data_IF_919015083255
#
_entry.id   IF_919015083255
#
_cell.length_a   1.000
_cell.length_b   1.000
_cell.length_c   1.000
_cell.angle_alpha   90.00
_cell.angle_beta   90.00
_cell.angle_gamma   90.00
#
_symmetry.space_group_name_H-M   'P 1'
#
loop_
_entity.id
_entity.type
_entity.pdbx_description
1 polymer ?
#
# COMPACT_ATOMS: atom_id res chain seq x y z
N UNK A 1 -5.68 13.80 3.86
CA UNK A 1 -4.52 13.90 3.10
C UNK A 1 -4.84 12.53 2.17
N UNK A 2 -3.70 12.42 1.14
CA UNK A 2 -3.62 11.20 1.13
C UNK A 2 -2.19 10.51 1.40
N UNK A 3 -2.19 9.12 1.37
CA UNK A 3 -0.95 8.61 1.87
C UNK A 3 0.40 9.24 0.68
N UNK A 4 -0.06 9.77 -0.61
CA UNK A 4 1.44 10.50 -1.65
C UNK A 4 1.54 11.34 -0.83
N UNK A 5 0.85 12.53 -0.29
CA UNK A 5 0.57 13.97 0.55
C UNK A 5 1.43 13.68 1.54
N UNK A 6 1.54 12.28 2.51
CA UNK A 6 1.88 11.85 3.76
C UNK A 6 3.71 11.77 3.27
N UNK A 7 3.81 10.99 2.48
CA UNK A 7 5.04 10.88 1.83
C UNK A 7 5.96 11.89 1.42
N UNK A 8 5.43 12.88 0.20
CA UNK A 8 5.75 14.44 0.68
C UNK A 8 6.57 14.84 1.60
N UNK A 9 5.12 14.61 2.71
CA UNK A 9 5.74 15.54 3.91
C UNK A 9 6.40 14.56 4.84
N UNK A 10 7.09 13.34 4.46
CA UNK A 10 7.86 12.65 4.86
C UNK A 10 7.39 12.18 6.69
N UNK A 11 5.99 12.41 6.97
CA UNK A 11 5.42 11.71 7.78
C UNK A 11 4.81 10.08 6.87
N UNK A 12 5.10 9.79 5.64
CA UNK A 12 4.94 8.28 5.82
C UNK A 12 6.69 8.48 5.17
N UNK A 13 7.56 7.50 5.83
CA UNK A 13 8.67 7.43 5.59
C UNK A 13 9.07 6.16 4.25
N UNK A 14 10.16 6.08 3.35
CA UNK A 14 10.28 5.16 2.38
C UNK A 14 10.17 3.48 2.87
N UNK A 15 11.00 3.53 4.04
CA UNK A 15 11.18 2.08 4.60
C UNK A 15 9.77 1.84 5.25
N UNK A 16 9.07 3.15 5.61
CA UNK A 16 7.54 2.34 6.71
C UNK A 16 6.87 1.85 5.15
N UNK A 17 6.99 2.36 4.49
CA UNK A 17 6.07 2.19 2.29
C UNK A 17 6.17 0.76 2.43
N UNK A 18 7.93 0.91 2.32
CA UNK A 18 8.07 -0.57 1.53
C UNK A 18 8.81 -1.59 2.59
N UNK A 19 8.30 -1.67 3.75
CA UNK A 19 7.91 -2.42 4.86
C UNK A 19 6.37 -2.93 5.23
N UNK A 20 5.55 -2.31 4.48
CA UNK A 20 4.41 -2.44 4.34
C UNK A 20 3.53 -2.89 3.28
N UNK A 21 4.21 -2.42 2.40
CA UNK A 21 4.15 -3.40 0.81
C UNK A 21 4.49 -4.25 0.94
N UNK A 22 5.24 -5.24 1.74
CA UNK A 22 6.36 -6.42 1.35
C UNK A 22 5.70 -7.38 2.93
N UNK A 23 5.14 -6.82 3.67
CA UNK A 23 4.11 -7.28 4.68
C UNK A 23 3.18 -8.15 4.13
N UNK A 24 2.40 -7.03 3.33
CA UNK A 24 1.20 -7.46 2.51
C UNK A 24 1.51 -8.49 1.61
N UNK A 25 2.56 -8.40 0.97
CA UNK A 25 2.74 -9.48 -0.05
C UNK A 25 2.98 -10.70 0.19
N UNK A 26 3.51 -10.69 1.48
CA UNK A 26 4.20 -12.32 2.06
C UNK A 26 2.71 -12.93 2.60
N UNK A 27 2.13 -11.96 3.32
CA UNK A 27 0.67 -12.18 3.85
C UNK A 27 -0.62 -11.83 3.75
N UNK A 28 -1.44 -11.69 3.03
CA UNK A 28 -2.41 -10.57 2.58
C UNK A 28 -3.51 -10.70 3.47
N UNK A 29 -3.61 -11.86 4.09
CA UNK A 29 -4.56 -12.11 5.39
C UNK A 29 -4.01 -11.52 6.85
N UNK A 30 -2.77 -10.97 6.72
CA UNK A 30 -2.20 -10.43 8.31
C UNK A 30 -2.81 -8.51 8.37
N UNK A 31 -2.54 -8.65 9.43
CA UNK A 31 -3.40 -6.82 9.66
C UNK A 31 -1.90 -6.21 9.03
N UNK A 32 -2.05 -5.72 8.18
CA UNK A 32 -0.69 -4.45 7.80
C UNK A 32 -1.39 -3.06 7.85
N UNK A 33 -0.78 -2.09 8.54
CA UNK A 33 -1.65 -0.64 8.91
C UNK A 33 -0.04 0.15 8.97
N UNK A 34 -0.43 1.27 8.77
CA UNK A 34 0.51 2.25 8.27
C UNK A 34 -0.09 3.65 9.29
N UNK A 35 0.72 3.90 10.23
CA UNK A 35 0.20 5.17 11.64
C UNK A 35 1.08 6.39 10.89
N UNK A 36 0.56 7.57 10.35
CA UNK A 36 0.83 8.47 10.21
C UNK A 36 0.27 9.75 10.49
N UNK A 37 1.04 10.37 11.66
CA UNK A 37 0.38 11.40 12.09
C UNK A 37 -0.78 10.91 13.00
N UNK A 38 -1.69 11.29 13.35
CA UNK A 38 -2.93 11.13 14.10
C UNK A 38 -4.06 10.33 12.88
N UNK A 39 -3.49 9.95 11.63
CA UNK A 39 -4.29 9.13 11.18
C UNK A 39 -3.79 7.56 10.44
N UNK A 40 -4.59 6.94 9.68
CA UNK A 40 -4.00 5.64 9.76
C UNK A 40 -4.65 4.86 8.32
N UNK A 41 -3.48 4.32 7.35
CA UNK A 41 -3.72 3.54 6.32
C UNK A 41 -4.03 2.49 6.30
N UNK A 42 -5.24 1.02 6.74
CA UNK A 42 -5.14 -0.09 6.20
C UNK A 42 -4.69 -0.69 4.71
N UNK A 43 -3.35 -1.09 4.43
CA UNK A 43 -3.18 -1.74 3.60
C UNK A 43 -3.76 -2.33 2.36
N UNK A 44 -4.66 -3.30 2.96
CA UNK A 44 -5.50 -4.39 2.64
C UNK A 44 -6.99 -3.66 2.25
N UNK A 45 -7.69 -2.63 3.04
CA UNK A 45 -8.27 -1.96 2.54
C UNK A 45 -7.54 -0.92 1.69
N UNK A 46 -6.82 -0.15 1.48
CA UNK A 46 -6.26 0.55 0.04
C UNK A 46 -6.24 -0.26 -0.84
N UNK A 47 -5.71 -1.50 -1.04
CA UNK A 47 -5.40 -2.24 -2.10
C UNK A 47 -7.04 -3.08 -2.43
N UNK A 48 -8.23 -3.21 -1.80
CA UNK A 48 -9.27 -3.48 -2.33
C UNK A 48 -10.16 -2.15 -2.72
N UNK A 49 -10.07 -0.95 -1.96
CA UNK A 49 -10.52 -0.09 -2.88
C UNK A 49 -9.91 0.80 -3.90
N UNK A 50 -8.63 -0.07 -4.34
CA UNK A 50 -7.98 0.44 -5.68
C UNK A 50 -8.00 -0.53 -6.61
N UNK A 51 -9.18 -0.09 -7.97
CA UNK A 51 -9.30 -1.43 -9.36
C UNK A 51 -8.01 -1.58 -9.68
N UNK A 52 -7.04 -1.06 -10.05
CA UNK A 52 -5.68 -1.50 -10.78
C UNK A 52 -4.92 -2.50 -9.59
N UNK A 53 -4.93 -2.12 -8.14
CA UNK A 53 -4.39 -2.91 -7.64
C UNK A 53 -4.82 -4.16 -7.37
N UNK A 54 -6.39 -4.45 -7.55
CA UNK A 54 -6.71 -5.59 -7.26
C UNK A 54 -6.76 -6.60 -8.63
N UNK A 55 -6.68 -5.68 -9.93
CA UNK A 55 -6.50 -6.59 -11.35
C UNK A 55 -4.94 -6.76 -11.08
N UNK A 56 -4.24 -6.42 -10.83
CA UNK A 56 -2.66 -6.62 -11.32
C UNK A 56 -2.39 -7.76 -10.47
N UNK A 57 -3.12 -7.86 -9.61
CA UNK A 57 -3.00 -9.00 -7.93
C UNK A 57 -3.66 -10.19 -8.20
N UNK A 58 -4.64 -10.27 -8.97
CA UNK A 58 -5.18 -11.59 -9.42
C UNK A 58 -5.04 -11.78 -10.31
N UNK A 59 -3.96 -11.37 -11.20
CA UNK A 59 -2.95 -11.89 -12.84
C UNK A 59 -1.96 -12.99 -12.17
N UNK A 60 -2.23 -14.36 -12.80
CA UNK A 60 -0.89 -15.32 -12.60
C UNK A 60 0.05 -15.41 -13.33
N UNK A 61 0.33 -14.34 -14.37
CA UNK A 61 1.85 -14.21 -14.65
C UNK A 61 2.38 -12.49 -13.91
N UNK A 62 2.42 -12.04 -12.76
CA UNK A 62 2.31 -10.86 -12.71
C UNK A 62 3.36 -11.05 -11.82
N UNK A 63 4.91 -10.05 -12.02
CA UNK A 63 5.98 -10.16 -11.79
C UNK A 63 5.93 -9.37 -10.18
N UNK A 64 6.82 -9.90 -9.42
CA UNK A 64 7.19 -8.94 -8.10
C UNK A 64 7.15 -7.86 -8.23
N UNK A 65 8.15 -7.04 -9.03
CA UNK A 65 7.97 -5.98 -8.77
C UNK A 65 7.03 -5.03 -9.71
N UNK A 66 5.84 -5.82 -10.55
CA UNK A 66 4.31 -5.42 -10.60
C UNK A 66 3.35 -5.65 -9.40
N UNK A 67 3.36 -6.32 -8.93
CA UNK A 67 3.17 -6.72 -7.79
C UNK A 67 2.91 -5.23 -6.54
N UNK A 68 4.34 -5.15 -6.17
CA UNK A 68 4.74 -4.33 -5.20
C UNK A 68 4.46 -2.73 -5.74
N UNK A 69 4.29 -2.44 -7.16
CA UNK A 69 4.03 -0.76 -7.43
C UNK A 69 2.42 -1.02 -7.27
N UNK A 70 1.79 -2.52 -7.68
CA UNK A 70 0.56 -2.04 -7.60
C UNK A 70 0.01 -1.88 -5.94
N UNK A 71 0.30 -2.32 -4.85
CA UNK A 71 -0.14 -2.48 -3.76
C UNK A 71 0.69 -0.74 -3.21
N UNK A 72 2.09 -0.55 -3.98
CA UNK A 72 2.18 0.72 -3.64
C UNK A 72 1.67 2.02 -4.11
N UNK A 73 1.42 1.95 -4.99
CA UNK A 73 0.35 2.89 -5.62
C UNK A 73 -1.32 3.16 -4.94
N UNK A 74 -1.76 1.85 -4.32
CA UNK A 74 -2.71 2.18 -3.64
C UNK A 74 -3.16 2.85 -2.13
N UNK A 75 -1.94 2.44 -1.44
CA UNK A 75 -1.56 2.68 -0.51
C UNK A 75 -0.83 4.69 -0.62
N UNK A 76 -0.52 4.87 -1.65
CA UNK A 76 -0.10 6.43 -1.87
C UNK A 76 -1.05 6.96 -2.63
N UNK A 77 -2.27 6.74 -2.90
CA UNK A 77 -3.57 7.19 -3.13
C UNK A 77 -4.65 7.02 -2.31
N UNK A 78 -4.69 5.76 -1.32
CA UNK A 78 -5.23 6.17 -0.33
C UNK A 78 -5.37 7.36 0.92
N UNK A 79 -6.67 7.80 1.23
CA UNK A 79 -6.65 8.63 2.67
C UNK A 79 -6.70 8.27 3.80
N UNK A 80 -5.38 8.75 4.16
CA UNK A 80 -5.25 8.96 5.57
C UNK A 80 -6.22 8.99 6.70
#
# INVERSE_FOLDING_TARGET
MTGGEAYKQKLLTEDALNAAVAAYLADPSAPAVLEIGTGRIDVAAAVLAHAYAVEVLGREDVTGPQKRNAVRTAVLLALV
#
